data_IF_674521228309
#
_entry.id   IF_674521228309
#
_cell.length_a   1.000
_cell.length_b   1.000
_cell.length_c   1.000
_cell.angle_alpha   90.00
_cell.angle_beta   90.00
_cell.angle_gamma   90.00
#
_symmetry.space_group_name_H-M   'P 1'
#
loop_
_entity.id
_entity.type
_entity.pdbx_description
1 polymer ?
#
# COMPACT_ATOMS: atom_id res chain seq x y z
N UNK A 1 -8.97 24.32 -8.01
CA UNK A 1 -7.85 22.96 -7.44
C UNK A 1 -9.28 21.75 -7.27
N UNK A 2 -9.52 20.65 -7.98
CA UNK A 2 -9.89 19.35 -7.62
C UNK A 2 -9.53 19.19 -6.20
N UNK A 3 -10.66 18.69 -5.46
CA UNK A 3 -10.24 18.10 -4.12
C UNK A 3 -10.17 17.09 -4.16
N UNK A 4 -9.03 16.89 -2.79
CA UNK A 4 -8.63 14.99 -3.09
C UNK A 4 -10.09 14.21 -2.21
N UNK A 5 -10.86 14.70 -1.52
CA UNK A 5 -11.70 13.77 -0.84
C UNK A 5 -13.14 13.46 -1.87
N UNK A 6 -12.81 14.67 -2.66
CA UNK A 6 -14.08 13.97 -4.13
C UNK A 6 -13.61 13.20 -5.09
N UNK A 7 -12.44 13.34 -5.66
CA UNK A 7 -11.60 12.22 -6.05
C UNK A 7 -11.85 10.35 -5.08
N UNK A 8 -11.61 10.80 -4.38
CA UNK A 8 -11.71 9.73 -3.46
C UNK A 8 -12.72 8.92 -3.10
N UNK A 9 -14.02 9.99 -2.95
CA UNK A 9 -15.45 9.12 -3.36
C UNK A 9 -15.45 8.63 -3.87
N UNK A 10 -15.52 9.72 -5.08
CA UNK A 10 -16.02 8.87 -6.61
C UNK A 10 -15.07 7.56 -6.95
N UNK A 11 -13.66 7.66 -6.25
CA UNK A 11 -12.94 6.39 -7.32
C UNK A 11 -13.16 5.05 -6.37
N UNK A 12 -13.99 5.17 -5.05
CA UNK A 12 -13.68 4.33 -3.60
C UNK A 12 -15.58 3.42 -4.20
N UNK A 13 -15.86 3.84 -4.68
CA UNK A 13 -17.28 2.71 -5.15
C UNK A 13 -17.30 1.99 -6.02
N UNK A 14 -15.87 3.02 -7.44
CA UNK A 14 -15.79 1.67 -8.84
C UNK A 14 -14.82 1.32 -8.10
N UNK A 15 -13.76 1.30 -7.38
CA UNK A 15 -13.03 0.32 -6.47
C UNK A 15 -13.91 -1.08 -5.79
N UNK A 16 -14.53 -0.63 -5.03
CA UNK A 16 -14.91 -1.04 -4.27
C UNK A 16 -16.02 -2.63 -5.06
N UNK A 17 -16.79 -2.13 -6.51
CA UNK A 17 -17.45 -3.11 -7.50
C UNK A 17 -16.11 -3.90 -7.78
N UNK A 18 -15.30 -3.54 -8.18
CA UNK A 18 -13.72 -4.50 -8.70
C UNK A 18 -13.00 -5.32 -7.76
N UNK A 19 -13.65 -5.20 -6.28
CA UNK A 19 -13.43 -6.11 -5.08
C UNK A 19 -11.90 -5.45 -5.11
N UNK A 20 -11.30 -4.24 -5.04
CA UNK A 20 -10.33 -3.51 -4.74
C UNK A 20 -10.62 -2.72 -3.51
N UNK A 21 -9.06 -2.09 -3.17
CA UNK A 21 -9.26 -1.18 -2.16
C UNK A 21 -8.18 0.09 -2.35
N UNK A 22 -8.60 1.30 -2.29
CA UNK A 22 -8.22 2.69 -2.32
C UNK A 22 -7.11 2.38 -1.40
N UNK A 23 -5.89 3.21 -2.31
CA UNK A 23 -4.03 3.21 -1.32
C UNK A 23 -4.37 4.61 -1.15
N UNK A 24 -3.89 5.58 -2.16
CA UNK A 24 -3.42 6.51 -2.30
C UNK A 24 -3.98 7.93 -3.28
N UNK A 25 -4.40 8.91 -2.80
CA UNK A 25 -4.35 9.85 -3.96
C UNK A 25 -3.27 11.27 -4.15
N UNK A 26 -2.58 11.68 -5.14
CA UNK A 26 -1.53 12.60 -5.21
C UNK A 26 -2.31 13.43 -6.24
N UNK A 27 -2.47 14.65 -5.88
CA UNK A 27 -2.97 15.79 -7.26
C UNK A 27 -2.13 17.01 -6.74
N UNK A 28 -1.03 17.48 -8.12
CA UNK A 28 -0.39 19.18 -7.90
C UNK A 28 -0.88 19.89 -8.34
N UNK A 29 -0.08 21.05 -7.95
CA UNK A 29 -1.07 23.07 -8.59
C UNK A 29 -1.29 22.58 -9.90
N UNK A 30 -0.79 22.02 -11.48
CA UNK A 30 -1.15 21.14 -12.31
C UNK A 30 -2.48 20.90 -12.76
N UNK A 31 -3.28 20.36 -11.60
CA UNK A 31 -4.53 19.84 -11.50
C UNK A 31 -4.38 18.12 -12.26
N UNK A 32 -2.54 17.62 -12.33
CA UNK A 32 -2.44 15.97 -12.08
C UNK A 32 -2.69 15.03 -11.21
N UNK A 33 -3.47 14.37 -11.66
CA UNK A 33 -4.13 13.22 -10.59
C UNK A 33 -3.20 11.76 -10.67
N UNK A 34 -2.63 11.68 -9.52
CA UNK A 34 -2.15 10.11 -9.64
C UNK A 34 -3.13 9.15 -8.65
N UNK A 35 -3.86 8.62 -8.71
CA UNK A 35 -4.42 7.19 -8.19
C UNK A 35 -4.00 6.34 -7.92
N UNK A 36 -3.85 5.93 -6.77
CA UNK A 36 -3.24 4.41 -6.33
C UNK A 36 -4.30 3.08 -5.83
N UNK A 37 -4.58 2.48 -6.07
CA UNK A 37 -5.36 1.27 -5.63
C UNK A 37 -4.81 0.12 -5.76
N UNK A 38 -5.21 -1.02 -5.08
CA UNK A 38 -4.96 -2.36 -5.05
C UNK A 38 -5.74 -3.49 -4.95
N UNK A 39 -5.73 -4.80 -5.26
CA UNK A 39 -7.03 -5.78 -5.08
C UNK A 39 -6.17 -6.94 -4.36
N UNK A 40 -6.41 -8.03 -3.77
CA UNK A 40 -6.13 -9.04 -3.51
C UNK A 40 -5.37 -10.09 -4.24
N UNK A 41 -6.46 -9.76 -5.60
CA UNK A 41 -6.27 -10.86 -6.04
C UNK A 41 -5.31 -10.09 -7.88
N UNK A 42 -4.74 -9.35 -7.36
CA UNK A 42 -4.14 -8.58 -8.47
C UNK A 42 -4.85 -7.24 -9.51
N UNK A 43 -4.22 -6.78 -10.11
CA UNK A 43 -4.44 -5.19 -10.70
C UNK A 43 -4.35 -5.22 -11.99
N UNK A 44 -4.93 -5.57 -13.04
CA UNK A 44 -5.33 -5.76 -14.34
C UNK A 44 -4.86 -4.31 -14.94
N UNK A 45 -5.04 -4.09 -16.41
CA UNK A 45 -4.81 -2.45 -17.20
C UNK A 45 -6.75 -2.10 -17.32
N UNK A 46 -7.56 -3.42 -17.66
CA UNK A 46 -8.76 -3.03 -17.35
C UNK A 46 -9.09 -2.52 -16.23
N UNK A 47 -9.07 -3.09 -14.93
CA UNK A 47 -9.30 -2.42 -13.46
C UNK A 47 -8.91 -0.56 -13.79
N UNK A 48 -7.64 -0.22 -14.36
CA UNK A 48 -7.21 0.60 -14.07
C UNK A 48 -8.04 1.90 -15.06
N UNK A 49 -8.88 1.20 -16.35
CA UNK A 49 -9.78 1.82 -17.26
C UNK A 49 -10.76 1.85 -16.95
N UNK A 50 -11.47 1.05 -15.73
CA UNK A 50 -12.37 1.11 -15.57
C UNK A 50 -13.06 2.19 -14.29
N UNK A 51 -12.07 2.35 -13.87
CA UNK A 51 -11.94 3.67 -12.42
C UNK A 51 -11.45 4.65 -12.98
N UNK A 52 -10.39 5.00 -13.93
CA UNK A 52 -10.24 6.13 -14.69
C UNK A 52 -11.41 7.12 -15.43
N UNK A 53 -12.38 5.90 -15.96
CA UNK A 53 -13.39 5.98 -17.34
C UNK A 53 -14.74 6.65 -15.61
N UNK A 54 -14.83 5.90 -14.75
CA UNK A 54 -15.84 6.28 -13.77
C UNK A 54 -15.70 7.63 -13.08
N UNK A 55 -14.11 7.57 -12.75
CA UNK A 55 -14.36 9.11 -12.46
C UNK A 55 -14.27 10.53 -13.93
N UNK A 56 -14.04 10.00 -14.79
CA UNK A 56 -14.02 11.06 -15.79
C UNK A 56 -15.35 11.25 -16.40
N UNK A 57 -16.45 10.39 -15.82
CA UNK A 57 -17.89 10.46 -15.87
C UNK A 57 -18.08 11.36 -15.01
N UNK A 58 -18.04 11.90 -13.67
CA UNK A 58 -17.72 12.70 -12.61
C UNK A 58 -17.05 13.87 -12.17
N UNK A 59 -16.25 14.08 -12.89
CA UNK A 59 -15.58 15.30 -13.19
C UNK A 59 -15.21 15.63 -14.41
N UNK A 60 -16.36 16.49 -15.07
CA UNK A 60 -16.41 17.45 -16.23
C UNK A 60 -14.87 18.64 -16.39
N UNK A 61 -14.19 17.85 -17.32
CA UNK A 61 -12.94 18.89 -17.71
C UNK A 61 -13.13 19.76 -18.30
N UNK A 62 -13.90 20.08 -19.07
CA UNK A 62 -14.52 21.63 -19.58
C UNK A 62 -14.74 22.71 -18.58
N UNK A 63 -15.17 22.13 -17.12
CA UNK A 63 -15.20 22.77 -15.74
C UNK A 63 -14.08 23.31 -15.33
N UNK A 64 -13.44 22.69 -15.16
CA UNK A 64 -12.27 22.18 -14.57
C UNK A 64 -11.24 21.12 -15.13
N UNK A 65 -10.44 21.06 -15.79
CA UNK A 65 -9.35 20.42 -16.89
C UNK A 65 -8.27 20.06 -15.80
N UNK A 66 -8.27 18.49 -15.93
CA UNK A 66 -7.33 17.68 -14.74
C UNK A 66 -6.32 16.45 -15.74
N UNK A 67 -5.25 15.71 -15.33
CA UNK A 67 -4.65 14.95 -16.37
C UNK A 67 -5.43 13.64 -14.86
N UNK A 68 -5.34 12.48 -15.44
CA UNK A 68 -5.54 11.21 -14.87
C UNK A 68 -4.84 10.23 -14.96
N UNK A 69 -4.31 9.53 -13.72
CA UNK A 69 -3.32 8.53 -14.22
C UNK A 69 -3.69 7.17 -13.36
N UNK A 70 -4.33 6.22 -13.24
CA UNK A 70 -4.91 5.32 -12.55
C UNK A 70 -3.62 3.64 -12.43
N UNK A 71 -3.39 4.27 -10.83
CA UNK A 71 -1.88 2.85 -11.01
C UNK A 71 -2.42 2.13 -10.03
N UNK A 72 -1.43 0.59 -10.48
CA UNK A 72 -1.51 -0.24 -9.16
C UNK A 72 -0.94 0.27 -7.79
N UNK A 73 -0.78 0.07 -7.01
CA UNK A 73 -0.30 0.46 -5.67
C UNK A 73 1.33 0.24 -5.91
N UNK A 74 1.62 -0.66 -6.50
CA UNK A 74 3.09 -0.83 -7.29
C UNK A 74 4.07 -1.50 -5.76
N UNK A 75 4.86 -2.28 -6.20
CA UNK A 75 6.08 -3.07 -4.90
C UNK A 75 6.63 -2.26 -4.73
N UNK A 76 6.88 -0.92 -5.06
CA UNK A 76 8.37 -0.05 -4.23
C UNK A 76 7.86 1.07 -3.41
N UNK A 77 6.64 1.18 -3.43
CA UNK A 77 6.02 2.50 -2.75
C UNK A 77 5.90 1.81 -0.92
N UNK A 78 5.85 2.60 -0.06
CA UNK A 78 5.81 2.01 1.22
C UNK A 78 4.01 2.01 1.80
N UNK A 79 3.59 1.09 2.33
CA UNK A 79 2.22 0.45 2.79
C UNK A 79 1.50 2.02 2.90
N UNK A 80 0.12 2.18 1.98
CA UNK A 80 -0.41 3.30 3.25
C UNK A 80 -1.78 2.94 3.44
N UNK A 81 -2.22 1.82 3.82
CA UNK A 81 -3.28 1.00 4.06
C UNK A 81 -3.54 -0.22 4.81
N UNK A 82 -4.38 -0.44 5.76
CA UNK A 82 -4.66 -1.68 6.02
C UNK A 82 -4.44 -3.03 5.66
N UNK A 83 -5.33 -2.89 4.36
CA UNK A 83 -5.72 -4.09 3.16
C UNK A 83 -4.22 -4.31 2.76
N UNK A 84 -3.33 -3.58 2.39
CA UNK A 84 -1.99 -4.02 2.16
C UNK A 84 -1.24 -4.67 2.78
N UNK A 85 -1.23 -5.04 4.07
CA UNK A 85 -1.25 -5.81 5.34
C UNK A 85 -1.12 -7.40 5.24
N UNK A 86 -2.52 -7.04 4.69
CA UNK A 86 -3.65 -8.49 5.19
C UNK A 86 -2.68 -9.18 3.28
N UNK A 87 -2.53 -8.67 2.45
CA UNK A 87 -2.03 -8.81 1.24
C UNK A 87 -1.31 -9.64 1.34
N UNK A 88 -0.31 -8.96 1.82
CA UNK A 88 0.97 -9.52 1.76
C UNK A 88 1.84 -10.46 3.48
N UNK A 89 0.88 -11.22 3.67
CA UNK A 89 0.92 -11.85 4.75
C UNK A 89 1.64 -12.98 4.07
N UNK A 90 3.16 -13.82 4.59
CA UNK A 90 3.76 -14.26 4.28
C UNK A 90 4.88 -13.97 3.28
N UNK A 91 4.75 -12.48 3.11
CA UNK A 91 5.79 -11.87 2.45
C UNK A 91 6.61 -11.30 3.50
N UNK A 92 8.29 -10.99 2.99
CA UNK A 92 8.83 -10.10 3.66
C UNK A 92 9.01 -8.90 3.71
N UNK A 93 8.96 -8.01 4.39
CA UNK A 93 8.85 -6.48 4.33
C UNK A 93 9.92 -5.91 5.47
N UNK A 94 10.49 -4.88 4.66
CA UNK A 94 11.17 -3.94 5.77
C UNK A 94 10.32 -2.75 6.66
N UNK A 95 10.45 -2.48 7.68
CA UNK A 95 9.97 -1.83 8.66
C UNK A 95 10.82 -1.00 9.23
N UNK A 96 10.59 0.32 9.27
CA UNK A 96 11.22 1.82 9.61
C UNK A 96 10.26 2.14 10.76
N UNK A 97 11.21 2.06 12.33
CA UNK A 97 10.24 2.38 13.43
C UNK A 97 10.80 3.84 13.80
N UNK A 98 9.48 4.36 14.22
CA UNK A 98 9.32 5.87 14.84
C UNK A 98 10.75 6.50 15.56
N UNK A 99 11.40 5.53 15.88
CA UNK A 99 13.07 5.43 16.96
C UNK A 99 13.86 5.68 15.91
N UNK A 100 13.72 5.42 14.52
CA UNK A 100 14.86 5.16 13.21
C UNK A 100 15.58 3.81 13.15
N UNK A 101 15.09 2.51 13.91
CA UNK A 101 15.62 1.33 14.25
C UNK A 101 14.62 0.69 12.95
N UNK A 102 15.51 -0.18 12.24
CA UNK A 102 14.94 -0.94 10.85
C UNK A 102 14.62 -2.61 11.58
N UNK A 103 13.41 -2.79 11.17
CA UNK A 103 13.03 -4.65 11.78
C UNK A 103 12.63 -4.92 10.31
N UNK A 104 13.20 -6.12 9.87
CA UNK A 104 13.12 -7.06 8.55
C UNK A 104 12.62 -8.41 9.04
N UNK A 105 11.37 -9.12 8.18
CA UNK A 105 10.76 -9.97 8.90
C UNK A 105 10.12 -10.50 7.23
N UNK A 106 9.00 -11.13 7.78
CA UNK A 106 7.98 -12.27 7.37
C UNK A 106 6.61 -11.64 8.21
N UNK A 107 5.60 -11.14 7.00
CA UNK A 107 4.28 -10.90 7.79
C UNK A 107 3.21 -12.20 8.27
N UNK A 108 3.22 -12.18 9.88
CA UNK A 108 2.35 -13.64 9.88
C UNK A 108 0.96 -12.86 10.34
N UNK A 109 0.70 -11.78 10.64
CA UNK A 109 -0.91 -11.27 11.24
C UNK A 109 -0.73 -9.55 11.15
N UNK A 110 -1.97 -9.02 11.28
CA UNK A 110 -2.15 -7.80 11.14
C UNK A 110 -3.20 -7.69 11.89
N UNK A 111 -3.60 -7.66 13.51
CA UNK A 111 -4.92 -7.27 14.01
C UNK A 111 -4.82 -6.16 15.07
N UNK A 112 -5.78 -5.39 15.05
CA UNK A 112 -5.88 -4.64 16.15
C UNK A 112 -4.67 -3.77 16.75
N UNK A 113 -4.20 -3.18 15.02
CA UNK A 113 -3.60 -2.04 14.64
C UNK A 113 -1.61 -3.16 15.89
N UNK A 114 -1.73 -3.99 15.66
CA UNK A 114 -0.37 -4.58 15.56
C UNK A 114 0.03 -5.68 14.76
N UNK A 115 1.06 -5.33 13.94
CA UNK A 115 1.64 -5.86 12.99
C UNK A 115 2.77 -7.44 13.64
N UNK A 116 2.52 -8.16 13.55
CA UNK A 116 3.12 -9.51 13.99
C UNK A 116 4.28 -9.96 12.87
N UNK A 117 5.05 -9.77 13.23
CA UNK A 117 6.74 -10.36 12.14
C UNK A 117 7.31 -11.27 12.45
N UNK A 118 7.72 -12.10 11.58
CA UNK A 118 8.42 -13.56 12.05
C UNK A 118 10.04 -12.88 11.81
N UNK A 119 10.95 -13.00 12.76
CA UNK A 119 12.15 -12.30 12.51
C UNK A 119 13.05 -13.59 12.63
N UNK A 120 13.77 -13.57 11.58
CA UNK A 120 15.10 -14.75 11.99
C UNK A 120 16.05 -13.77 12.61
N UNK A 121 16.88 -14.05 13.44
CA UNK A 121 18.16 -13.63 14.63
C UNK A 121 19.62 -14.76 13.97
N UNK A 122 20.19 -13.76 13.97
CA UNK A 122 21.42 -15.39 14.02
C UNK A 122 22.32 -15.69 15.70
N UNK A 123 22.31 -16.84 15.92
CA UNK A 123 23.06 -17.29 17.53
C UNK A 123 24.07 -16.51 17.17
N UNK A 124 24.60 -15.66 18.65
CA UNK A 124 25.55 -14.78 18.89
C UNK A 124 27.05 -16.71 18.54
N UNK A 125 27.69 -16.37 17.74
CA UNK A 125 28.66 -17.99 18.13
C UNK A 125 28.23 -18.70 16.97
N UNK A 126 27.01 -18.54 16.12
CA UNK A 126 26.76 -19.60 15.07
C UNK A 126 26.55 -18.99 13.92
N UNK A 127 27.30 -19.89 13.24
CA UNK A 127 26.76 -19.74 11.11
C UNK A 127 26.08 -20.25 10.61
N UNK A 128 25.17 -20.84 11.30
CA UNK A 128 24.23 -21.95 10.92
C UNK A 128 22.85 -22.44 11.62
N UNK A 129 22.94 -21.50 12.84
CA UNK A 129 21.44 -21.49 13.49
C UNK A 129 21.04 -20.15 13.76
N UNK A 130 19.50 -19.86 13.03
CA UNK A 130 18.48 -18.77 13.27
C UNK A 130 18.12 -18.92 14.56
N UNK A 131 18.02 -18.30 15.07
CA UNK A 131 16.83 -18.16 16.56
C UNK A 131 15.90 -17.21 15.55
N UNK A 132 14.34 -18.11 15.68
CA UNK A 132 13.29 -16.94 14.67
C UNK A 132 12.33 -16.52 15.92
N UNK A 133 11.68 -15.30 15.61
CA UNK A 133 10.76 -15.14 16.86
C UNK A 133 9.99 -14.00 15.94
N UNK A 134 9.12 -14.00 17.30
CA UNK A 134 7.70 -13.77 16.74
C UNK A 134 7.57 -12.10 17.22
N UNK A 135 7.83 -10.99 16.56
CA UNK A 135 7.95 -9.70 17.36
C UNK A 135 6.90 -9.05 16.96
N UNK A 136 6.36 -8.17 17.66
CA UNK A 136 4.94 -7.90 17.69
C UNK A 136 5.13 -6.24 18.04
N UNK A 137 4.89 -5.46 16.66
CA UNK A 137 5.02 -3.94 16.61
C UNK A 137 3.58 -3.64 16.49
N UNK A 138 3.71 -2.16 17.33
CA UNK A 138 2.41 -1.59 17.11
C UNK A 138 2.19 -0.46 15.98
N UNK A 139 1.03 0.00 15.42
CA UNK A 139 1.27 0.67 14.18
C UNK A 139 1.83 1.79 14.53
N UNK A 140 1.57 2.60 15.82
CA UNK A 140 1.41 3.68 16.19
C UNK A 140 3.02 3.77 16.03
N UNK A 141 4.17 2.19 16.46
CA UNK A 141 5.43 2.75 16.17
C UNK A 141 6.28 2.85 14.85
N UNK A 142 4.93 2.61 13.93
CA UNK A 142 5.64 2.10 12.74
C UNK A 142 5.81 3.39 12.01
N UNK A 143 6.98 3.84 10.93
CA UNK A 143 7.19 4.75 10.03
C UNK A 143 6.72 4.57 9.27
N UNK A 144 7.18 3.71 8.76
CA UNK A 144 7.29 2.85 7.13
C UNK A 144 7.34 1.83 7.21
N UNK A 145 6.60 0.78 6.28
CA UNK A 145 6.90 -0.58 5.81
C UNK A 145 6.93 -0.74 4.54
N UNK A 146 7.42 -1.10 3.62
CA UNK A 146 8.23 -1.50 2.05
C UNK A 146 7.83 -3.26 2.34
N UNK A 147 7.33 -3.70 1.03
CA UNK A 147 7.58 -5.29 0.95
C UNK A 147 8.91 -5.17 0.07
N UNK A 148 9.78 -5.83 0.57
CA UNK A 148 11.40 -6.48 0.40
C UNK A 148 11.43 -7.27 -1.14
N UNK A 149 11.41 -6.63 -2.10
CA UNK A 149 11.33 -7.32 -3.64
C UNK A 149 12.76 -8.15 -3.62
N UNK A 150 12.72 -9.47 -3.54
CA UNK A 150 14.38 -10.22 -3.92
C UNK A 150 14.13 -10.08 -5.35
N UNK A 151 15.41 -9.85 -5.76
CA UNK A 151 15.69 -10.18 -7.18
C UNK A 151 17.02 -11.03 -7.34
N UNK A 152 16.32 -11.91 -7.69
CA UNK A 152 17.02 -13.29 -8.11
C UNK A 152 17.49 -13.23 -9.83
#
# INVERSE_FOLDING_TARGET
MIAKEAIRKVAEVKIKELSGFFVDVKINTANVIMLFFDRMDGVSVEHCLAISKHIEEHFDRDVEDYELTVCSAGLDNPFMVEQQYHKYIGKEVGVLLTNGKRKKGIILSYEDDVLTLEVAKKKKGSKKDNIIEDVEISISKIKETKLKINFK
#
